data_IF_686500992960
#
_entry.id   IF_686500992960
#
_cell.length_a   1.000
_cell.length_b   1.000
_cell.length_c   1.000
_cell.angle_alpha   90.00
_cell.angle_beta   90.00
_cell.angle_gamma   90.00
#
_symmetry.space_group_name_H-M   'P 1'
#
loop_
_entity.id
_entity.type
_entity.pdbx_description
1 polymer ?
#
# COMPACT_ATOMS: atom_id res chain seq x y z
N UNK A 1 1.85 12.45 -11.35
CA UNK A 1 2.21 11.28 -10.29
C UNK A 1 1.11 10.96 -9.75
N UNK A 2 0.97 9.82 -9.57
CA UNK A 2 -0.65 8.72 -8.99
C UNK A 2 -0.16 8.74 -7.42
N UNK A 3 1.05 8.02 -6.89
CA UNK A 3 1.42 8.06 -5.82
C UNK A 3 2.00 9.43 -5.07
N UNK A 4 1.98 9.39 -4.01
CA UNK A 4 3.33 10.41 -3.12
C UNK A 4 4.55 9.34 -2.86
N UNK A 5 5.53 10.24 -2.38
CA UNK A 5 6.53 9.72 -2.56
C UNK A 5 6.62 8.44 -1.53
N UNK A 6 5.99 8.71 -0.13
CA UNK A 6 5.45 7.80 0.95
C UNK A 6 4.88 6.84 0.45
N UNK A 7 4.30 6.94 -0.41
CA UNK A 7 2.99 5.86 -0.99
C UNK A 7 3.96 4.99 -2.33
N UNK A 8 5.23 5.71 -2.37
CA UNK A 8 5.78 4.79 -3.53
C UNK A 8 6.67 3.40 -2.54
N UNK A 9 6.89 4.23 -1.43
CA UNK A 9 8.12 3.71 -1.03
C UNK A 9 7.61 2.52 -0.40
N UNK A 10 6.26 2.61 0.60
CA UNK A 10 5.31 1.50 0.72
C UNK A 10 5.68 0.15 -0.54
N UNK A 11 5.11 0.70 -1.25
CA UNK A 11 4.88 -0.25 -2.60
C UNK A 11 6.40 -0.74 -3.08
N UNK A 12 7.47 -0.50 -2.80
CA UNK A 12 8.65 -0.83 -3.16
C UNK A 12 8.96 -1.55 -1.76
N UNK A 13 8.29 -1.32 -0.88
CA UNK A 13 8.72 -2.75 0.48
C UNK A 13 7.80 -4.01 0.45
N UNK A 14 6.69 -3.62 -0.11
CA UNK A 14 5.20 -5.01 -0.38
C UNK A 14 5.20 -5.22 -1.20
N UNK A 15 6.02 -5.24 -2.34
CA UNK A 15 5.65 -5.03 -4.19
C UNK A 15 5.71 -6.43 -4.40
N UNK A 16 4.92 -6.57 -5.32
CA UNK A 16 4.40 -7.74 -5.97
C UNK A 16 4.23 -7.93 -7.39
N UNK A 17 4.69 -8.81 -7.81
CA UNK A 17 3.85 -9.00 -9.53
C UNK A 17 2.67 -8.19 -10.15
N UNK A 18 1.61 -8.69 -8.69
CA UNK A 18 0.89 -8.58 -9.19
C UNK A 18 0.25 -6.97 -8.33
N UNK A 19 -0.26 -6.41 -8.52
CA UNK A 19 -1.08 -4.91 -7.79
C UNK A 19 -1.82 -5.63 -6.66
N UNK A 20 -3.00 -6.55 -7.19
CA UNK A 20 -3.88 -6.92 -6.11
C UNK A 20 -3.19 -8.13 -4.86
N UNK A 21 -1.89 -8.35 -5.28
CA UNK A 21 -1.29 -8.96 -4.00
C UNK A 21 -0.57 -8.02 -3.47
N UNK A 22 -0.16 -6.74 -3.52
CA UNK A 22 1.00 -5.93 -3.40
C UNK A 22 -0.14 -5.05 -2.41
N UNK A 23 -1.64 -4.69 -2.89
CA UNK A 23 -2.75 -4.01 -1.49
C UNK A 23 -2.84 -5.32 -0.86
N UNK A 24 -3.12 -6.15 -1.12
CA UNK A 24 -3.35 -7.39 0.02
C UNK A 24 -2.30 -7.25 1.29
N UNK A 25 -0.98 -7.58 1.01
CA UNK A 25 0.29 -7.55 1.18
C UNK A 25 0.32 -6.37 2.71
N UNK A 26 -0.46 -5.12 2.09
CA UNK A 26 -0.22 -3.58 2.60
C UNK A 26 -1.29 -3.87 4.00
N UNK A 27 -2.59 -4.37 3.26
CA UNK A 27 -3.62 -4.58 4.56
C UNK A 27 -2.91 -5.71 5.25
N UNK A 28 -2.38 -6.16 4.84
CA UNK A 28 -2.17 -7.59 5.92
C UNK A 28 -0.93 -7.06 6.90
N UNK A 29 -0.03 -6.40 6.47
CA UNK A 29 0.95 -5.42 7.47
C UNK A 29 -0.12 -4.40 8.26
N UNK A 30 -0.97 -4.37 7.98
CA UNK A 30 -1.85 -3.00 8.95
C UNK A 30 -2.00 -2.91 10.71
N UNK A 31 -2.18 -4.37 10.84
CA UNK A 31 -1.91 -4.24 12.80
C UNK A 31 -0.58 -4.49 13.24
N UNK A 32 0.27 -4.43 12.39
CA UNK A 32 2.18 -4.01 12.46
C UNK A 32 2.49 -2.38 12.65
N UNK A 33 1.18 -1.75 12.26
CA UNK A 33 2.00 -0.32 11.34
C UNK A 33 0.81 0.53 12.74
N UNK A 34 1.87 1.42 13.33
CA UNK A 34 0.78 2.45 14.16
C UNK A 34 0.22 3.42 13.08
N UNK A 35 -0.45 4.14 13.83
CA UNK A 35 -1.79 4.75 13.31
C UNK A 35 -1.96 5.58 11.76
N UNK A 36 -0.66 6.51 11.72
CA UNK A 36 -0.38 7.28 10.93
C UNK A 36 0.44 6.48 9.49
N UNK A 37 1.24 5.19 9.70
CA UNK A 37 1.46 4.11 8.90
C UNK A 37 0.56 3.70 8.20
N UNK A 38 -0.57 3.39 9.08
CA UNK A 38 -1.54 2.30 8.90
C UNK A 38 -2.38 3.13 7.94
N UNK A 39 -2.85 4.50 7.86
CA UNK A 39 -3.91 5.07 7.35
C UNK A 39 -2.88 4.96 5.90
N UNK A 40 -2.02 5.64 5.44
CA UNK A 40 -0.90 5.60 4.85
C UNK A 40 -1.13 4.25 3.41
N UNK A 41 -0.84 3.57 4.41
CA UNK A 41 -1.04 2.16 4.19
C UNK A 41 -2.52 1.89 3.15
N UNK A 42 -3.55 2.22 3.81
CA UNK A 42 -4.87 2.12 3.43
C UNK A 42 -5.32 2.75 2.71
N UNK A 43 -4.31 3.92 2.02
CA UNK A 43 -4.83 4.60 1.21
C UNK A 43 -4.32 4.13 0.40
N UNK A 44 -2.95 4.25 0.36
CA UNK A 44 -2.56 3.54 -1.03
C UNK A 44 -2.67 2.17 -1.07
N UNK A 45 -3.32 0.93 -0.37
CA UNK A 45 -3.75 0.14 -1.19
C UNK A 45 -4.97 0.34 -2.20
N UNK A 46 -5.78 1.23 -1.71
CA UNK A 46 -7.11 1.75 -1.96
C UNK A 46 -6.84 2.21 -3.39
N UNK A 47 -5.77 2.76 -3.98
CA UNK A 47 -5.50 3.58 -5.09
C UNK A 47 -4.85 2.23 -5.76
N UNK A 48 -4.17 1.57 -5.70
CA UNK A 48 -3.89 0.31 -6.04
C UNK A 48 -5.12 -0.66 -6.53
N UNK A 49 -5.94 -0.82 -5.78
CA UNK A 49 -7.45 -1.63 -6.25
C UNK A 49 -7.84 -0.67 -7.45
N UNK A 50 -7.80 0.17 -7.36
CA UNK A 50 -8.58 1.37 -8.37
C UNK A 50 -7.89 1.26 -9.89
N UNK A 51 -6.13 0.93 -9.92
CA UNK A 51 -5.90 0.76 -10.86
C UNK A 51 -5.79 -0.22 -11.66
N UNK A 52 -6.92 -1.38 -10.99
CA UNK A 52 -6.82 -2.75 -11.98
C UNK A 52 -7.40 -2.52 -12.88
#
# INVERSE_FOLDING_TARGET
>A
MYFTVEEENLICLYHNADRRRTATNLRAALPDMDKEMAALACQTADKLDAMS
#
